data_IF_559900539880
#
_entry.id   IF_559900539880
#
_cell.length_a   1.000
_cell.length_b   1.000
_cell.length_c   1.000
_cell.angle_alpha   90.00
_cell.angle_beta   90.00
_cell.angle_gamma   90.00
#
_symmetry.space_group_name_H-M   'P 1'
#
loop_
_entity.id
_entity.type
_entity.pdbx_description
1 polymer ?
#
# COMPACT_ATOMS: atom_id res chain seq x y z
N UNK A 1 -44.63 -3.91 47.17
CA UNK A 1 -44.75 -3.12 46.09
C UNK A 1 -43.21 -4.21 45.84
N UNK A 2 -43.00 -4.64 45.07
CA UNK A 2 -42.31 -6.03 44.37
C UNK A 2 -41.12 -5.22 43.25
N UNK A 3 -40.09 -4.10 43.74
CA UNK A 3 -39.27 -3.97 42.12
C UNK A 3 -38.53 -4.93 41.99
N UNK A 4 -38.62 -5.38 40.54
CA UNK A 4 -37.95 -5.94 39.48
C UNK A 4 -37.09 -5.65 38.96
N UNK A 5 -35.68 -6.07 39.15
CA UNK A 5 -34.73 -5.64 38.34
C UNK A 5 -34.44 -6.02 37.19
N UNK A 6 -34.54 -5.73 36.07
CA UNK A 6 -34.15 -6.34 34.81
C UNK A 6 -32.88 -5.81 34.22
N UNK A 7 -32.69 -7.34 33.97
CA UNK A 7 -30.73 -7.30 33.59
C UNK A 7 -30.48 -7.54 32.13
N UNK A 8 -30.43 -6.28 31.42
CA UNK A 8 -29.75 -5.80 30.42
C UNK A 8 -28.93 -6.78 29.88
N UNK A 9 -28.53 -7.77 29.36
CA UNK A 9 -26.95 -9.34 28.62
C UNK A 9 -27.18 -7.75 27.57
N UNK A 10 -25.86 -7.49 27.69
CA UNK A 10 -24.92 -6.77 26.73
C UNK A 10 -24.55 -8.02 25.93
N UNK A 11 -24.41 -8.70 24.75
CA UNK A 11 -24.09 -9.34 24.15
C UNK A 11 -23.40 -8.54 23.22
N UNK A 12 -21.95 -8.66 24.23
CA UNK A 12 -20.92 -8.24 22.86
C UNK A 12 -20.18 -9.30 22.03
N UNK A 13 -20.27 -8.44 20.37
CA UNK A 13 -19.82 -9.58 19.88
C UNK A 13 -18.30 -9.66 19.33
N UNK A 14 -17.79 -10.58 20.30
CA UNK A 14 -16.14 -11.09 20.01
C UNK A 14 -16.31 -11.02 18.59
N UNK A 15 -15.50 -9.87 17.84
CA UNK A 15 -14.91 -10.08 16.76
C UNK A 15 -13.32 -10.55 16.67
N UNK A 16 -13.12 -11.68 16.22
CA UNK A 16 -12.00 -12.41 16.12
C UNK A 16 -11.20 -11.75 15.15
N UNK A 17 -9.86 -10.61 15.75
CA UNK A 17 -8.82 -10.43 14.96
C UNK A 17 -7.88 -11.01 14.97
N UNK A 18 -7.41 -11.45 13.84
CA UNK A 18 -5.81 -12.38 13.90
C UNK A 18 -5.01 -11.70 13.82
N UNK A 19 -4.27 -11.49 13.99
CA UNK A 19 -2.58 -10.72 14.08
C UNK A 19 -1.80 -11.77 13.52
N UNK A 20 -1.28 -12.37 12.98
CA UNK A 20 -0.50 -13.42 12.76
C UNK A 20 1.21 -13.18 13.34
N UNK A 21 1.69 -13.30 14.14
CA UNK A 21 2.69 -13.27 14.28
C UNK A 21 3.57 -14.36 13.78
N UNK A 22 4.66 -14.15 12.92
CA UNK A 22 5.48 -15.02 11.72
C UNK A 22 6.64 -14.56 11.79
N UNK A 23 7.65 -15.43 11.91
CA UNK A 23 9.04 -14.70 12.01
C UNK A 23 9.62 -13.95 10.74
N UNK A 24 10.69 -13.20 10.76
CA UNK A 24 11.00 -12.46 9.57
C UNK A 24 11.40 -13.18 8.49
N UNK A 25 10.78 -12.42 7.43
CA UNK A 25 11.41 -12.43 6.08
C UNK A 25 13.42 -13.23 5.59
N UNK A 26 13.12 -13.65 4.85
CA UNK A 26 14.89 -14.31 3.98
C UNK A 26 14.95 -13.07 3.53
N UNK A 27 16.69 -13.12 2.98
CA UNK A 27 16.83 -11.61 2.46
C UNK A 27 17.11 -11.88 0.96
N UNK A 28 16.76 -13.23 0.41
CA UNK A 28 16.35 -13.35 -1.08
C UNK A 28 14.88 -12.56 -1.92
N UNK A 29 14.10 -12.05 -1.03
CA UNK A 29 13.29 -11.53 -1.42
C UNK A 29 13.40 -10.36 -2.12
N UNK A 30 14.84 -9.50 -1.76
CA UNK A 30 14.72 -7.98 -1.80
C UNK A 30 15.19 -8.20 -3.38
N UNK A 31 15.95 -8.93 -4.07
CA UNK A 31 16.46 -9.33 -5.22
C UNK A 31 15.35 -8.98 -6.43
N UNK A 32 14.08 -9.37 -6.55
CA UNK A 32 12.75 -9.02 -7.40
C UNK A 32 12.71 -7.75 -7.74
N UNK A 33 13.02 -7.29 -6.15
CA UNK A 33 12.67 -5.83 -6.37
C UNK A 33 13.07 -4.70 -5.93
N UNK A 34 14.77 -5.09 -5.88
CA UNK A 34 16.01 -3.65 -5.79
C UNK A 34 16.51 -4.47 -7.24
N UNK A 35 16.41 -3.85 -7.99
CA UNK A 35 16.99 -2.90 -9.23
C UNK A 35 17.56 -1.53 -8.66
N UNK A 36 17.96 -1.16 -7.81
CA UNK A 36 18.50 0.23 -7.28
C UNK A 36 18.65 0.36 -6.43
N UNK A 37 18.93 -0.32 -5.16
CA UNK A 37 19.85 -0.40 -4.16
C UNK A 37 21.40 -0.65 -3.44
N UNK A 38 22.51 -0.01 -3.78
CA UNK A 38 23.65 -0.14 -3.05
C UNK A 38 23.42 -0.52 -1.83
N UNK A 39 24.13 -1.18 -1.08
CA UNK A 39 24.52 -1.46 -0.36
C UNK A 39 25.33 -0.61 0.48
N UNK A 40 25.08 0.63 1.61
CA UNK A 40 26.33 1.37 1.59
C UNK A 40 26.13 2.09 2.72
N UNK A 41 26.61 2.01 3.55
CA UNK A 41 26.74 3.23 5.26
C UNK A 41 26.76 4.30 4.46
N UNK A 42 26.48 4.99 5.98
CA UNK A 42 26.99 6.47 6.22
C UNK A 42 25.95 7.67 6.22
N UNK A 43 25.56 8.38 7.21
CA UNK A 43 26.00 9.26 8.26
C UNK A 43 26.60 10.30 7.37
N UNK A 44 26.31 11.67 8.12
CA UNK A 44 27.02 13.28 8.30
C UNK A 44 26.92 14.31 6.94
N UNK A 45 25.99 15.12 7.61
CA UNK A 45 26.45 16.73 7.89
C UNK A 45 26.02 17.32 6.53
N UNK A 46 25.13 18.39 6.87
CA UNK A 46 24.99 19.48 6.60
C UNK A 46 26.44 19.99 5.54
N UNK A 47 26.20 20.88 4.64
CA UNK A 47 26.66 22.62 4.61
C UNK A 47 26.30 23.07 3.43
N UNK A 48 26.17 23.99 3.33
CA UNK A 48 25.38 25.55 3.30
C UNK A 48 26.38 26.24 2.37
N UNK A 49 25.25 26.83 1.11
CA UNK A 49 25.58 27.86 0.16
C UNK A 49 26.07 27.63 -1.47
N UNK A 50 25.42 27.53 -2.44
CA UNK A 50 25.35 28.89 -3.42
C UNK A 50 24.52 28.74 -4.79
N UNK A 51 23.63 29.77 -4.90
CA UNK A 51 23.13 30.32 -5.78
C UNK A 51 24.08 30.51 -7.33
N UNK A 52 23.74 30.58 -8.46
CA UNK A 52 23.05 32.27 -8.57
C UNK A 52 22.27 31.64 -10.18
N UNK A 53 20.71 31.90 -10.17
CA UNK A 53 20.16 32.98 -10.66
C UNK A 53 20.32 33.33 -12.49
N UNK A 54 18.95 33.32 -12.64
CA UNK A 54 18.07 33.54 -13.97
C UNK A 54 18.98 34.78 -14.94
N UNK A 55 18.85 33.94 -16.34
CA UNK A 55 19.19 35.24 -17.31
C UNK A 55 17.81 34.49 -18.54
N UNK A 56 17.03 35.43 -19.00
CA UNK A 56 15.80 35.19 -20.79
C UNK A 56 15.73 36.49 -20.66
N UNK A 57 15.12 36.72 -22.12
CA UNK A 57 15.10 36.04 -23.11
C UNK A 57 15.38 36.50 -25.09
N UNK A 58 14.62 36.13 -25.79
CA UNK A 58 14.80 36.56 -27.14
C UNK A 58 15.07 35.79 -28.53
N UNK A 59 13.55 35.90 -29.13
CA UNK A 59 13.79 36.02 -30.94
C UNK A 59 12.51 34.97 -31.15
N UNK A 60 11.60 35.47 -32.30
CA UNK A 60 10.04 34.92 -32.41
C UNK A 60 10.28 34.20 -33.76
N UNK A 61 8.76 33.60 -33.98
CA UNK A 61 8.35 33.11 -35.02
C UNK A 61 8.34 32.34 -36.01
N UNK A 62 7.22 32.06 -36.76
CA UNK A 62 6.97 31.39 -37.76
C UNK A 62 6.49 29.87 -37.49
N UNK A 63 5.94 28.75 -38.42
CA UNK A 63 4.28 29.33 -38.86
C UNK A 63 3.25 27.81 -39.08
N UNK A 64 2.21 27.97 -38.50
CA UNK A 64 1.07 26.55 -39.09
C UNK A 64 0.60 26.93 -40.77
N UNK A 65 0.24 25.58 -41.10
CA UNK A 65 -1.37 25.50 -40.70
C UNK A 65 -1.37 24.03 -40.79
N UNK A 66 -2.56 23.38 -40.12
CA UNK A 66 -3.62 23.18 -40.18
C UNK A 66 -4.28 22.11 -41.30
N UNK A 67 -4.57 21.15 -40.37
CA UNK A 67 -5.90 19.89 -41.71
C UNK A 67 -6.67 19.62 -40.31
N UNK A 68 -7.66 19.19 -40.97
CA UNK A 68 -9.40 18.92 -40.01
C UNK A 68 -9.51 17.42 -40.42
N UNK A 69 -10.38 16.91 -39.75
CA UNK A 69 -11.48 16.54 -39.96
C UNK A 69 -12.41 15.72 -38.84
N UNK A 70 -13.28 16.36 -38.97
CA UNK A 70 -14.63 16.10 -38.43
C UNK A 70 -15.08 14.83 -38.74
N UNK A 71 -15.88 13.84 -38.06
CA UNK A 71 -17.08 13.14 -38.41
C UNK A 71 -17.58 12.19 -37.13
N UNK A 72 -19.08 12.07 -36.71
CA UNK A 72 -19.85 12.14 -35.47
C UNK A 72 -20.77 10.64 -35.90
N UNK A 73 -21.14 10.33 -34.35
CA UNK A 73 -22.58 9.74 -33.97
C UNK A 73 -22.04 8.14 -34.38
N UNK A 74 -22.20 7.40 -33.09
CA UNK A 74 -23.88 6.68 -32.49
C UNK A 74 -23.49 6.51 -30.94
N UNK A 75 -24.89 6.66 -30.56
CA UNK A 75 -25.41 5.71 -29.06
C UNK A 75 -25.60 4.51 -28.66
N UNK A 76 -25.03 3.79 -27.83
CA UNK A 76 -25.61 3.32 -27.06
C UNK A 76 -24.90 2.59 -25.74
N UNK A 77 -24.61 3.06 -24.54
CA UNK A 77 -23.77 2.51 -23.47
C UNK A 77 -24.77 1.25 -22.93
N UNK A 78 -23.77 0.26 -22.88
CA UNK A 78 -24.68 -0.88 -22.59
C UNK A 78 -23.56 -1.01 -20.78
N UNK A 79 -24.13 -1.37 -19.89
CA UNK A 79 -23.81 -1.65 -18.66
C UNK A 79 -21.96 -2.02 -18.92
N UNK A 80 -21.02 -1.68 -18.49
CA UNK A 80 -20.05 -1.70 -18.80
C UNK A 80 -19.73 -2.10 -17.59
N UNK A 81 -19.26 -3.63 -17.04
CA UNK A 81 -18.30 -4.05 -16.42
C UNK A 81 -17.22 -3.55 -16.72
N UNK A 82 -16.42 -3.09 -16.20
CA UNK A 82 -14.64 -2.67 -16.30
C UNK A 82 -14.22 -3.80 -15.71
N UNK A 83 -13.85 -4.77 -16.60
CA UNK A 83 -12.41 -5.74 -16.09
C UNK A 83 -11.24 -5.02 -17.40
N UNK A 84 -10.32 -4.53 -16.55
CA UNK A 84 -9.46 -3.58 -17.64
C UNK A 84 -8.45 -5.33 -18.03
N UNK A 85 -8.87 -6.13 -18.86
CA UNK A 85 -7.79 -7.35 -19.26
C UNK A 85 -6.59 -6.40 -20.31
N UNK A 86 -5.85 -6.28 -19.36
CA UNK A 86 -5.06 -5.58 -20.11
C UNK A 86 -3.76 -5.09 -19.51
N UNK A 87 -3.32 -4.61 -18.65
CA UNK A 87 -2.69 -3.57 -17.87
C UNK A 87 -1.30 -4.86 -17.43
N UNK A 88 -0.45 -4.69 -18.32
CA UNK A 88 1.04 -5.41 -17.37
C UNK A 88 1.59 -4.86 -16.22
N UNK A 89 1.31 -5.12 -15.34
CA UNK A 89 1.69 -4.57 -13.56
C UNK A 89 3.51 -5.44 -13.02
N UNK A 90 3.89 -5.04 -12.50
CA UNK A 90 5.01 -5.98 -11.96
C UNK A 90 5.00 -6.81 -10.95
N UNK A 91 5.83 -7.81 -10.30
CA UNK A 91 5.38 -8.63 -9.24
C UNK A 91 5.50 -9.89 -9.58
N UNK A 92 5.65 -10.73 -9.34
CA UNK A 92 5.06 -11.86 -9.23
C UNK A 92 3.86 -12.70 -10.14
N UNK A 93 2.89 -11.48 -9.50
CA UNK A 93 1.57 -11.60 -9.97
C UNK A 93 1.34 -10.90 -11.49
N UNK A 94 1.88 -9.59 -11.73
CA UNK A 94 1.88 -8.93 -12.65
C UNK A 94 1.40 -7.64 -12.61
N UNK A 95 0.75 -7.81 -11.62
CA UNK A 95 -0.91 -6.98 -11.14
C UNK A 95 -0.48 -5.52 -10.02
N UNK A 96 1.36 -5.09 -9.65
CA UNK A 96 1.27 -4.22 -9.28
C UNK A 96 1.88 -3.51 -10.20
N UNK A 97 1.34 -2.03 -9.57
CA UNK A 97 1.38 -0.27 -10.32
C UNK A 97 1.94 0.61 -9.79
N UNK A 98 2.57 0.09 -8.77
CA UNK A 98 2.91 1.28 -7.68
C UNK A 98 4.89 0.81 -7.38
N UNK A 99 5.40 1.83 -7.62
CA UNK A 99 6.84 1.90 -7.27
C UNK A 99 6.98 2.71 -6.14
N UNK A 100 8.11 2.78 -5.25
CA UNK A 100 8.53 2.97 -4.54
C UNK A 100 9.82 3.50 -4.32
N UNK A 101 9.77 4.73 -4.44
CA UNK A 101 11.25 5.26 -4.49
C UNK A 101 12.03 6.25 -4.28
N UNK A 102 13.19 6.17 -3.28
CA UNK A 102 14.01 7.43 -2.99
C UNK A 102 14.14 8.13 -3.32
N UNK A 103 14.74 9.53 -3.75
CA UNK A 103 14.79 10.72 -4.70
C UNK A 103 16.27 10.62 -5.35
N UNK A 104 16.73 9.76 -4.45
CA UNK A 104 18.40 9.14 -5.10
C UNK A 104 18.53 8.20 -6.07
N UNK A 105 17.20 7.18 -5.89
CA UNK A 105 17.56 6.42 -6.57
C UNK A 105 16.59 6.72 -7.95
N UNK A 106 15.73 7.58 -8.36
CA UNK A 106 14.44 8.42 -9.49
C UNK A 106 15.75 7.80 -10.83
N UNK A 107 17.08 8.29 -10.81
CA UNK A 107 17.83 7.91 -11.94
C UNK A 107 17.97 6.64 -12.65
N UNK A 108 18.20 5.51 -11.45
CA UNK A 108 18.04 4.47 -11.96
C UNK A 108 17.05 3.65 -12.58
N UNK A 109 16.00 3.99 -11.92
CA UNK A 109 14.36 3.54 -12.71
C UNK A 109 14.04 4.22 -13.82
N UNK A 110 14.39 5.53 -14.32
CA UNK A 110 14.09 6.27 -15.31
C UNK A 110 15.21 5.26 -16.36
N UNK A 111 16.40 4.82 -15.65
CA UNK A 111 17.40 3.81 -16.79
C UNK A 111 16.79 2.71 -17.46
N UNK A 112 15.89 2.13 -16.68
CA UNK A 112 15.41 0.68 -17.06
C UNK A 112 14.56 0.42 -18.65
N UNK A 113 15.29 -0.31 -19.46
CA UNK A 113 14.96 -0.54 -20.96
C UNK A 113 13.37 -0.71 -20.80
N UNK A 114 12.31 -0.22 -21.35
CA UNK A 114 10.98 -0.42 -21.43
C UNK A 114 10.20 0.08 -20.26
N UNK A 115 10.67 0.79 -19.21
CA UNK A 115 9.62 1.10 -18.27
C UNK A 115 8.99 2.41 -18.38
N UNK A 116 7.77 2.53 -19.13
CA UNK A 116 6.86 3.15 -19.42
C UNK A 116 6.42 4.08 -17.86
N UNK A 117 7.43 4.71 -17.31
CA UNK A 117 6.95 5.73 -15.69
C UNK A 117 6.19 6.63 -15.80
N UNK A 118 5.35 6.76 -15.20
CA UNK A 118 4.30 8.21 -14.71
C UNK A 118 4.94 8.41 -13.44
N UNK A 119 5.36 9.91 -13.48
CA UNK A 119 5.69 10.31 -12.12
C UNK A 119 4.34 10.75 -11.51
N UNK A 120 4.28 10.30 -10.30
CA UNK A 120 2.72 10.78 -9.62
C UNK A 120 3.04 12.38 -8.55
N UNK A 121 4.08 13.34 -9.22
CA UNK A 121 3.79 14.58 -8.74
C UNK A 121 3.51 15.54 -9.32
N UNK A 122 1.70 15.94 -8.30
CA UNK A 122 1.28 16.93 -8.35
C UNK A 122 0.59 17.49 -9.56
N UNK A 123 1.18 16.88 -10.97
CA UNK A 123 0.69 17.41 -12.05
C UNK A 123 1.01 16.34 -13.45
N UNK A 124 0.29 15.50 -13.26
CA UNK A 124 0.77 14.65 -14.75
C UNK A 124 -0.63 13.55 -14.69
N UNK A 125 -1.12 13.61 -15.77
CA UNK A 125 -2.11 12.41 -16.47
C UNK A 125 -1.56 11.33 -16.75
N UNK A 126 -1.98 10.69 -16.07
CA UNK A 126 -1.43 9.12 -16.03
C UNK A 126 -2.06 8.34 -17.46
N UNK A 127 -1.03 7.46 -18.31
CA UNK A 127 -1.20 7.12 -19.52
C UNK A 127 -1.73 5.58 -19.00
N UNK A 128 -3.00 4.86 -19.47
CA UNK A 128 -3.56 3.57 -19.05
C UNK A 128 -2.57 2.24 -19.08
N UNK A 129 -1.36 2.45 -18.78
CA UNK A 129 -0.20 1.43 -19.18
C UNK A 129 0.83 1.45 -17.88
N UNK A 130 0.96 2.39 -17.17
CA UNK A 130 2.68 2.77 -16.95
C UNK A 130 2.45 2.91 -15.68
N UNK A 131 3.46 2.03 -14.80
CA UNK A 131 3.87 2.19 -13.57
C UNK A 131 3.90 3.09 -12.58
N UNK A 132 3.36 3.70 -11.66
CA UNK A 132 2.93 4.76 -10.96
C UNK A 132 4.26 4.68 -9.86
N UNK A 133 5.16 5.64 -9.97
CA UNK A 133 6.57 6.01 -9.42
C UNK A 133 5.75 6.96 -8.15
N UNK A 134 5.82 6.35 -7.03
CA UNK A 134 6.41 7.00 -6.26
C UNK A 134 7.29 7.62 -5.52
N UNK A 135 7.91 9.28 -5.87
CA UNK A 135 8.97 9.40 -4.84
C UNK A 135 8.97 9.74 -3.39
N UNK A 136 9.71 8.46 -2.20
CA UNK A 136 9.11 8.77 -0.96
C UNK A 136 10.07 9.59 -0.38
N UNK A 137 9.57 10.49 0.96
CA UNK A 137 10.49 11.36 2.23
C UNK A 137 10.76 10.54 2.84
N UNK A 138 12.27 10.81 2.46
CA UNK A 138 13.06 10.14 3.25
C UNK A 138 13.14 9.99 4.84
N UNK A 139 13.24 8.60 5.97
CA UNK A 139 13.39 8.62 7.07
C UNK A 139 13.59 9.74 8.02
N UNK A 140 14.76 10.44 7.46
CA UNK A 140 15.54 10.88 8.25
C UNK A 140 14.97 12.66 7.97
N UNK A 141 13.83 13.09 7.42
CA UNK A 141 13.16 14.47 7.40
C UNK A 141 11.89 14.05 8.89
N UNK A 142 11.49 13.43 9.19
CA UNK A 142 10.91 13.08 10.70
C UNK A 142 11.24 13.70 11.81
N UNK A 143 10.79 14.63 11.93
CA UNK A 143 11.00 15.19 13.35
C UNK A 143 10.59 15.08 14.50
N UNK A 144 11.42 14.13 15.36
CA UNK A 144 10.60 13.64 16.60
C UNK A 144 9.56 12.56 16.33
N UNK A 145 8.55 12.90 16.40
CA UNK A 145 7.26 11.86 16.36
C UNK A 145 6.70 12.47 14.81
N UNK A 146 6.92 13.54 14.56
CA UNK A 146 6.24 14.11 13.67
C UNK A 146 6.73 13.84 11.94
N UNK A 147 6.20 14.10 11.06
CA UNK A 147 6.79 14.56 9.95
C UNK A 147 5.63 15.84 9.64
N UNK A 148 5.81 16.71 9.25
CA UNK A 148 4.86 18.25 8.55
C UNK A 148 3.48 18.10 8.73
N UNK A 149 3.42 17.88 10.31
CA UNK A 149 1.80 17.85 10.82
C UNK A 149 1.31 16.58 11.08
N UNK A 150 1.68 15.70 10.52
CA UNK A 150 1.18 14.12 10.90
C UNK A 150 1.97 13.50 11.86
N UNK A 151 1.36 12.60 12.60
CA UNK A 151 2.05 12.13 14.31
C UNK A 151 2.61 10.32 13.61
N UNK A 152 3.77 10.27 13.62
CA UNK A 152 4.38 8.68 12.98
C UNK A 152 3.93 8.04 14.11
N UNK A 153 4.75 8.82 15.66
CA UNK A 153 5.52 8.49 16.64
C UNK A 153 7.03 8.10 16.35
N UNK A 154 7.38 6.99 17.34
CA UNK A 154 8.66 6.04 17.71
C UNK A 154 8.33 4.72 16.86
N UNK A 155 9.25 4.62 15.92
CA UNK A 155 9.47 3.29 15.16
C UNK A 155 10.28 2.38 16.95
N UNK A 156 10.17 1.12 17.31
CA UNK A 156 10.67 0.46 18.38
C UNK A 156 12.07 0.32 18.70
N UNK A 157 13.12 0.34 17.08
CA UNK A 157 14.34 1.24 17.03
C UNK A 157 14.86 1.95 16.63
N UNK A 158 14.38 3.24 16.71
CA UNK A 158 14.74 4.28 16.44
C UNK A 158 16.13 4.62 16.80
N UNK A 159 16.05 4.17 18.63
CA UNK A 159 17.31 4.88 19.23
C UNK A 159 17.66 3.29 20.22
N UNK A 160 17.41 2.23 19.83
CA UNK A 160 17.47 1.15 20.17
C UNK A 160 18.54 -0.04 18.87
N UNK A 161 19.08 -1.21 19.48
CA UNK A 161 19.97 -1.45 18.41
C UNK A 161 18.77 -2.71 17.83
N UNK A 162 18.83 -2.57 16.53
CA UNK A 162 18.20 -2.99 15.44
C UNK A 162 18.28 -4.60 15.49
N UNK A 163 16.45 -6.03 15.67
CA UNK A 163 17.08 -7.04 15.89
C UNK A 163 17.21 -8.17 15.16
N UNK A 164 16.53 -7.45 13.65
CA UNK A 164 16.74 -8.37 12.79
C UNK A 164 16.19 -7.62 11.40
N UNK A 165 16.77 -7.15 10.27
CA UNK A 165 16.67 -6.64 9.22
C UNK A 165 15.17 -6.59 8.85
N UNK A 166 14.34 -7.00 9.44
CA UNK A 166 12.97 -7.09 9.34
C UNK A 166 12.15 -5.66 10.26
N UNK A 167 13.38 -5.65 10.80
CA UNK A 167 12.77 -4.48 12.19
C UNK A 167 13.33 -3.13 11.91
N UNK A 168 14.45 -2.95 11.02
CA UNK A 168 14.95 -1.88 10.76
C UNK A 168 13.58 -0.74 10.31
N UNK A 169 14.50 0.37 10.85
CA UNK A 169 13.45 1.34 10.67
C UNK A 169 13.09 1.45 8.89
N UNK A 170 12.29 2.17 8.35
CA UNK A 170 11.89 2.17 6.66
C UNK A 170 12.42 3.42 6.41
N UNK A 171 12.84 3.00 5.33
CA UNK A 171 13.68 3.86 4.10
C UNK A 171 13.11 5.29 3.85
N UNK A 172 12.05 5.48 3.70
CA UNK A 172 10.76 6.54 3.80
C UNK A 172 9.73 6.24 4.02
N UNK A 173 8.98 7.08 3.86
CA UNK A 173 7.12 7.07 3.56
C UNK A 173 7.22 7.93 2.41
N UNK A 174 5.96 7.38 1.95
CA UNK A 174 4.55 7.77 0.43
C UNK A 174 3.88 8.80 1.52
N UNK A 175 4.06 9.98 0.90
CA UNK A 175 3.05 11.47 0.81
C UNK A 175 1.72 10.59 0.42
N UNK A 176 0.67 11.10 1.08
CA UNK A 176 -0.71 10.65 0.61
C UNK A 176 -1.42 12.11 1.23
N UNK A 177 -2.16 12.57 0.01
CA UNK A 177 -3.04 13.44 -0.35
C UNK A 177 -4.47 13.72 -0.26
N UNK A 178 -4.94 14.16 -0.71
CA UNK A 178 -6.15 14.74 -0.94
C UNK A 178 -6.33 14.06 -2.56
N UNK A 179 -5.75 14.36 -3.45
CA UNK A 179 -5.43 14.23 -4.82
C UNK A 179 -4.58 13.03 -5.36
N UNK A 180 -3.97 12.18 -4.19
CA UNK A 180 -3.16 11.12 -4.71
C UNK A 180 -3.73 9.90 -3.86
N UNK A 181 -4.96 9.98 -3.19
CA UNK A 181 -4.92 8.64 -1.91
C UNK A 181 -6.06 7.81 -2.80
N UNK A 182 -6.27 8.13 -4.32
CA UNK A 182 -7.32 7.71 -5.23
C UNK A 182 -5.96 6.52 -6.22
N UNK A 183 -5.00 6.61 -6.13
CA UNK A 183 -4.05 6.54 -6.70
C UNK A 183 -4.08 5.15 -6.55
N UNK A 184 -4.36 4.26 -8.10
CA UNK A 184 -4.13 2.36 -8.10
C UNK A 184 -2.32 2.11 -7.52
N UNK A 185 -2.58 1.67 -6.60
CA UNK A 185 -0.93 0.61 -6.37
C UNK A 185 -0.63 -0.78 -7.01
N UNK A 186 -2.27 -1.36 -7.08
CA UNK A 186 -2.72 -3.04 -7.79
C UNK A 186 -3.57 -2.58 -8.43
N UNK A 187 -4.06 -4.09 -8.88
CA UNK A 187 -5.10 -4.13 -9.32
C UNK A 187 -6.38 -3.89 -8.21
N UNK A 188 -6.21 -4.62 -7.82
CA UNK A 188 -7.66 -4.17 -6.50
C UNK A 188 -7.10 -3.27 -5.61
N UNK A 189 -6.00 -2.91 -5.52
CA UNK A 189 -6.07 -1.64 -4.46
C UNK A 189 -5.71 -0.42 -4.48
N UNK A 190 -5.84 0.65 -4.01
CA UNK A 190 -5.96 1.81 -3.85
C UNK A 190 -4.38 2.11 -2.99
N UNK A 191 -4.21 3.31 -3.07
CA UNK A 191 -3.05 4.36 -1.55
C UNK A 191 -3.86 3.99 -0.58
N UNK A 192 -4.89 4.49 -0.65
CA UNK A 192 -5.84 5.12 0.45
C UNK A 192 -6.50 3.99 1.25
N UNK A 193 -6.13 2.47 1.18
CA UNK A 193 -6.71 1.42 1.04
C UNK A 193 -5.62 0.93 2.84
N UNK A 194 -4.41 1.56 2.62
CA UNK A 194 -3.33 1.09 3.26
C UNK A 194 -3.08 2.59 4.48
N UNK A 195 -3.58 3.50 4.29
CA UNK A 195 -3.74 4.22 5.11
C UNK A 195 -3.85 4.02 6.69
N UNK A 196 -3.42 4.83 7.25
CA UNK A 196 -3.85 4.64 9.45
C UNK A 196 -5.28 5.10 9.74
N UNK A 197 -5.89 5.05 10.44
CA UNK A 197 -7.17 5.47 10.70
C UNK A 197 -7.41 6.36 11.46
N UNK A 198 -6.26 6.54 11.99
CA UNK A 198 -5.82 7.85 13.03
C UNK A 198 -5.97 9.04 12.32
N UNK A 199 -6.06 10.37 13.40
CA UNK A 199 -5.53 11.55 12.57
C UNK A 199 -6.45 11.99 11.39
N UNK A 200 -7.76 11.49 10.99
CA UNK A 200 -9.09 11.56 10.16
C UNK A 200 -8.67 13.14 9.06
N UNK A 201 -8.48 14.63 9.88
CA UNK A 201 -8.27 15.48 9.53
C UNK A 201 -6.91 16.34 8.95
N UNK A 202 -6.05 15.16 9.48
CA UNK A 202 -4.69 15.93 9.24
C UNK A 202 -4.23 14.87 7.90
N UNK A 203 -3.76 16.53 6.81
CA UNK A 203 -2.67 16.30 5.74
C UNK A 203 -1.99 17.18 5.76
N UNK A 204 -1.15 16.57 4.26
CA UNK A 204 -0.38 15.77 4.22
C UNK A 204 -0.38 14.12 5.11
N UNK A 205 -0.80 12.45 4.80
CA UNK A 205 -0.79 11.70 5.37
C UNK A 205 0.79 11.17 5.12
N UNK A 206 1.13 9.90 5.85
CA UNK A 206 2.41 9.50 5.16
C UNK A 206 2.11 8.13 5.88
N UNK A 207 2.43 6.83 4.76
CA UNK A 207 2.22 5.66 4.65
C UNK A 207 3.51 4.67 4.33
N UNK A 208 4.09 3.95 5.15
CA UNK A 208 4.81 2.84 5.06
C UNK A 208 4.03 1.32 4.03
N UNK A 209 4.62 0.95 3.17
CA UNK A 209 4.23 0.09 2.14
C UNK A 209 5.35 -0.59 1.12
N UNK A 210 5.10 -1.76 1.27
CA UNK A 210 6.45 -1.91 0.53
C UNK A 210 5.75 -3.22 -0.78
N UNK A 211 5.97 -3.16 -1.83
CA UNK A 211 5.67 -3.89 -2.92
C UNK A 211 5.47 -4.96 -3.03
N UNK A 212 6.06 -6.25 -2.25
CA UNK A 212 5.74 -7.47 -1.91
C UNK A 212 4.37 -7.54 -1.21
N UNK A 213 4.00 -6.74 -0.26
CA UNK A 213 2.66 -6.81 0.37
C UNK A 213 1.81 -6.44 -0.78
N UNK A 214 2.00 -6.05 -1.43
CA UNK A 214 0.80 -5.92 -2.74
C UNK A 214 0.58 -6.88 -4.11
N UNK A 215 2.43 -7.55 -4.18
CA UNK A 215 2.03 -8.40 -4.99
C UNK A 215 1.79 -9.63 -4.64
N UNK A 216 1.82 -10.04 -3.03
CA UNK A 216 1.06 -11.12 -2.11
C UNK A 216 -0.11 -11.15 -2.00
N UNK A 217 -0.80 -9.96 -2.05
CA UNK A 217 -1.99 -9.89 -2.33
C UNK A 217 -2.86 -10.33 -2.87
N UNK A 218 -2.62 -9.79 -4.63
CA UNK A 218 -2.90 -10.02 -5.97
C UNK A 218 -2.97 -11.63 -6.03
N UNK A 219 -1.78 -12.11 -5.59
CA UNK A 219 -1.47 -13.74 -5.55
C UNK A 219 -2.59 -14.39 -4.98
N UNK A 220 -2.73 -13.85 -3.66
CA UNK A 220 -3.85 -14.50 -2.49
C UNK A 220 -5.28 -14.46 -3.92
N UNK A 221 -5.43 -13.10 -3.73
CA UNK A 221 -6.85 -13.24 -4.50
C UNK A 221 -6.92 -14.09 -5.70
N UNK A 222 -5.79 -14.50 -6.63
CA UNK A 222 -5.44 -15.33 -7.61
C UNK A 222 -5.74 -16.97 -7.22
N UNK A 223 -5.18 -16.90 -6.23
CA UNK A 223 -5.13 -18.58 -5.55
C UNK A 223 -6.86 -19.16 -5.12
N UNK A 224 -7.29 -18.28 -4.11
CA UNK A 224 -8.77 -18.18 -4.09
C UNK A 224 -9.65 -18.40 -5.29
N UNK A 225 -9.36 -17.27 -6.21
CA UNK A 225 -10.37 -17.71 -7.18
C UNK A 225 -9.98 -18.67 -8.07
N UNK A 226 -8.43 -18.96 -8.28
CA UNK A 226 -8.44 -20.67 -8.79
C UNK A 226 -8.98 -21.70 -7.77
N UNK A 227 -9.11 -21.50 -6.49
CA UNK A 227 -9.74 -22.71 -5.62
C UNK A 227 -11.57 -22.35 -5.69
N UNK A 228 -12.14 -21.32 -6.73
CA UNK A 228 -13.49 -21.57 -6.87
C UNK A 228 -13.96 -20.44 -5.65
N UNK A 229 -13.32 -19.79 -4.93
CA UNK A 229 -13.53 -18.72 -4.03
C UNK A 229 -13.47 -16.99 -4.40
N UNK A 230 -15.04 -16.39 -5.22
CA UNK A 230 -14.84 -15.39 -5.44
C UNK A 230 -14.44 -14.03 -4.60
N UNK A 231 -12.90 -13.91 -4.56
CA UNK A 231 -12.24 -13.06 -3.93
C UNK A 231 -11.87 -11.90 -4.75
N UNK A 232 -12.35 -11.19 -4.97
CA UNK A 232 -12.74 -10.11 -6.15
C UNK A 232 -13.12 -8.65 -5.25
N UNK A 233 -13.73 -9.31 -4.09
CA UNK A 233 -14.44 -8.30 -2.56
C UNK A 233 -13.16 -8.36 -1.66
N UNK A 234 -12.15 -8.82 -1.81
CA UNK A 234 -10.82 -8.69 -0.90
C UNK A 234 -10.62 -7.32 -0.89
N UNK A 235 -10.82 -6.54 1.03
CA UNK A 235 -10.91 -5.34 1.36
C UNK A 235 -9.54 -5.28 2.46
N UNK A 236 -9.28 -4.36 2.21
CA UNK A 236 -7.97 -3.97 3.42
C UNK A 236 -8.61 -3.33 4.83
N UNK A 237 -8.81 -3.92 6.07
CA UNK A 237 -9.35 -3.66 7.45
C UNK A 237 -8.26 -2.57 7.90
N UNK A 238 -6.76 -3.01 7.72
CA UNK A 238 -6.03 -2.39 8.29
C UNK A 238 -4.52 -2.62 7.31
N UNK A 239 -4.23 -1.53 6.72
CA UNK A 239 -2.83 -1.68 6.42
C UNK A 239 -1.64 -0.78 7.14
N UNK A 240 -0.69 -0.29 7.14
CA UNK A 240 -0.16 0.72 8.15
C UNK A 240 -1.17 1.28 9.04
N UNK A 241 -0.06 1.05 10.32
CA UNK A 241 0.08 1.51 11.56
C UNK A 241 0.85 2.55 11.74
N UNK A 242 0.98 3.87 11.84
CA UNK A 242 1.60 4.33 12.78
C UNK A 242 1.99 4.06 13.85
N UNK A 243 3.03 4.01 14.39
CA UNK A 243 3.58 3.77 15.37
C UNK A 243 2.92 4.31 16.90
N UNK A 244 3.08 5.48 16.81
CA UNK A 244 1.52 5.96 17.29
C UNK A 244 0.35 5.62 17.92
N UNK A 245 -0.72 5.19 16.51
CA UNK A 245 -1.55 4.68 16.80
C UNK A 245 -1.32 3.37 17.00
N UNK A 246 -0.60 2.39 16.47
CA UNK A 246 0.03 1.00 17.12
C UNK A 246 -0.20 1.33 18.55
N UNK A 247 0.60 1.66 19.30
CA UNK A 247 0.85 2.21 20.76
C UNK A 247 -0.98 2.53 21.54
N UNK A 248 -1.78 3.27 20.83
CA UNK A 248 -2.56 3.75 21.32
C UNK A 248 -4.16 2.40 21.32
N UNK A 249 -3.94 1.81 20.76
CA UNK A 249 -4.21 0.31 20.19
C UNK A 249 -3.93 -0.76 20.79
N UNK A 250 -2.88 -0.42 21.73
CA UNK A 250 -2.09 -1.75 22.21
C UNK A 250 -2.88 -2.49 23.18
N UNK A 251 -3.97 -1.80 23.59
CA UNK A 251 -4.78 -2.84 24.62
C UNK A 251 -6.01 -3.51 23.78
N UNK A 252 -6.00 -3.30 22.97
CA UNK A 252 -6.97 -4.30 21.77
C UNK A 252 -6.10 -5.16 21.12
N UNK A 253 -5.30 -5.32 21.91
CA UNK A 253 -4.12 -6.60 21.04
C UNK A 253 -3.22 -7.17 20.34
N UNK A 254 -2.92 -5.15 19.74
CA UNK A 254 -1.53 -4.72 19.00
C UNK A 254 -0.35 -4.82 19.75
N UNK A 255 0.95 -5.69 19.08
CA UNK A 255 2.07 -5.93 19.59
C UNK A 255 2.80 -4.61 19.16
N UNK A 256 3.93 -4.41 20.42
CA UNK A 256 4.65 -3.10 20.53
C UNK A 256 5.08 -3.15 18.75
N UNK A 257 5.49 -4.26 18.44
CA UNK A 257 6.74 -4.40 17.33
C UNK A 257 5.43 -5.19 16.07
N UNK A 258 4.40 -4.48 15.96
CA UNK A 258 4.00 -5.12 14.97
C UNK A 258 4.41 -4.59 13.57
N UNK A 259 3.66 -6.17 12.30
CA UNK A 259 4.40 -5.59 11.38
C UNK A 259 3.68 -4.55 10.52
N UNK A 260 2.37 -4.37 10.73
CA UNK A 260 1.76 -2.85 10.41
C UNK A 260 2.60 -1.68 10.28
N UNK A 261 3.42 -1.83 11.29
CA UNK A 261 4.55 -0.35 11.50
C UNK A 261 5.57 -0.86 10.03
N UNK A 262 5.55 -1.50 9.62
CA UNK A 262 6.58 -1.71 8.74
C UNK A 262 6.25 -1.80 7.29
N UNK A 263 5.07 -1.50 7.44
CA UNK A 263 4.65 -1.26 5.91
C UNK A 263 4.26 -2.41 5.11
N UNK A 264 4.54 -3.94 5.87
CA UNK A 264 4.28 -5.43 5.18
C UNK A 264 3.24 -6.18 5.73
N UNK A 265 2.63 -5.72 6.63
CA UNK A 265 1.36 -6.16 6.76
C UNK A 265 0.10 -5.49 6.72
N UNK A 266 -1.04 -6.58 6.07
CA UNK A 266 -2.31 -6.19 6.14
C UNK A 266 -2.99 -7.00 7.03
N UNK A 267 -4.33 -6.45 7.26
CA UNK A 267 -5.55 -7.42 7.69
C UNK A 267 -6.47 -7.24 6.91
N UNK A 268 -7.04 -8.41 6.39
CA UNK A 268 -7.57 -8.64 5.47
C UNK A 268 -9.28 -9.09 5.57
N UNK A 269 -9.97 -9.02 4.86
CA UNK A 269 -11.86 -9.93 4.85
C UNK A 269 -12.46 -9.39 3.17
N UNK A 270 -12.68 -10.84 2.75
CA UNK A 270 -13.91 -10.50 1.51
C UNK A 270 -15.45 -10.17 2.17
N UNK A 271 -15.83 -9.48 1.20
CA UNK A 271 -16.78 -8.75 1.20
C UNK A 271 -17.74 -8.60 -0.46
N UNK A 272 -18.22 -9.65 -0.63
CA UNK A 272 -18.72 -10.27 -1.71
C UNK A 272 -19.97 -8.94 -2.10
N UNK A 273 -20.64 -8.99 -1.13
CA UNK A 273 -21.66 -8.16 -1.12
C UNK A 273 -22.11 -6.45 -1.00
N UNK A 274 -20.74 -6.24 -0.44
CA UNK A 274 -19.88 -4.60 -0.76
C UNK A 274 -20.76 -4.12 0.26
N UNK A 275 -21.33 -4.55 1.48
CA UNK A 275 -22.25 -4.50 2.66
C UNK A 275 -20.58 -3.94 4.35
N UNK A 276 -19.31 -3.99 3.88
CA UNK A 276 -18.08 -3.56 4.30
C UNK A 276 -18.62 -5.23 5.67
N UNK A 277 -18.77 -6.19 5.58
CA UNK A 277 -18.18 -6.98 6.47
C UNK A 277 -18.04 -8.17 5.60
N UNK A 278 -17.42 -9.44 6.37
CA UNK A 278 -17.10 -11.00 5.78
C UNK A 278 -17.78 -11.50 5.57
N UNK A 279 -18.07 -12.26 4.29
CA UNK A 279 -18.58 -13.07 3.23
C UNK A 279 -18.83 -14.53 3.98
N UNK A 280 -19.70 -15.36 3.69
CA UNK A 280 -19.28 -16.76 3.65
C UNK A 280 -18.88 -17.08 2.57
N UNK A 281 -17.42 -17.45 2.75
CA UNK A 281 -16.73 -17.99 1.73
C UNK A 281 -17.15 -19.53 0.85
N UNK A 282 -17.66 -20.39 2.53
CA UNK A 282 -17.83 -21.70 2.04
C UNK A 282 -18.96 -21.73 1.87
N UNK A 283 -20.17 -21.10 2.05
CA UNK A 283 -21.63 -21.55 1.37
C UNK A 283 -21.96 -22.05 2.38
N UNK A 284 -21.78 -22.70 3.37
CA UNK A 284 -22.46 -23.16 4.78
C UNK A 284 -23.78 -22.24 5.34
N UNK A 285 -23.97 -21.14 4.23
CA UNK A 285 -24.72 -20.44 5.73
C UNK A 285 -24.50 -19.23 6.55
N UNK A 286 -22.91 -19.56 7.04
CA UNK A 286 -22.40 -18.99 8.27
C UNK A 286 -20.91 -18.31 8.40
N UNK A 287 -21.52 -17.13 8.61
CA UNK A 287 -19.38 -16.50 8.58
C UNK A 287 -19.55 -16.58 10.02
N UNK A 288 -18.14 -17.53 9.77
CA UNK A 288 -17.53 -18.01 10.97
C UNK A 288 -16.05 -18.20 10.71
N UNK A 289 -15.09 -18.92 11.43
CA UNK A 289 -13.86 -19.27 11.13
C UNK A 289 -13.33 -19.90 10.03
N UNK A 290 -14.67 -20.93 9.45
CA UNK A 290 -14.42 -21.99 8.27
C UNK A 290 -13.78 -21.09 7.22
N UNK A 291 -14.43 -19.78 6.78
CA UNK A 291 -14.22 -18.68 6.18
C UNK A 291 -12.90 -18.51 5.92
N UNK A 292 -12.38 -17.69 7.66
CA UNK A 292 -11.22 -17.13 7.11
C UNK A 292 -9.98 -18.23 7.23
N UNK A 293 -10.46 -19.23 7.33
CA UNK A 293 -10.06 -20.95 7.13
C UNK A 293 -8.92 -20.88 5.69
N UNK A 294 -10.03 -20.83 4.80
CA UNK A 294 -10.17 -20.26 3.49
C UNK A 294 -9.14 -19.81 2.63
N UNK A 295 -9.11 -18.04 3.43
CA UNK A 295 -8.18 -17.34 3.08
C UNK A 295 -6.61 -17.72 3.82
N UNK A 296 -6.43 -18.04 5.16
CA UNK A 296 -5.14 -18.33 5.36
C UNK A 296 -4.79 -19.33 4.53
N UNK A 297 -5.66 -20.51 4.29
CA UNK A 297 -4.88 -21.75 3.50
C UNK A 297 -4.24 -21.27 1.44
N UNK A 298 -5.04 -20.11 1.37
CA UNK A 298 -4.48 -19.40 0.08
C UNK A 298 -3.35 -18.95 0.32
N UNK A 299 -3.23 -18.11 1.61
CA UNK A 299 -1.88 -17.40 1.84
C UNK A 299 -1.00 -18.35 2.09
N UNK A 300 -0.86 -19.95 2.64
CA UNK A 300 -0.28 -20.62 3.05
C UNK A 300 0.18 -21.10 1.73
N UNK A 301 -0.72 -21.44 0.60
CA UNK A 301 0.09 -21.80 -0.65
C UNK A 301 0.75 -20.75 -1.44
N UNK A 302 0.11 -19.48 -1.00
CA UNK A 302 1.28 -18.09 -1.75
C UNK A 302 2.58 -18.16 -1.43
N UNK A 303 2.26 -18.62 0.06
CA UNK A 303 4.26 -18.79 0.59
C UNK A 303 4.69 -19.87 0.10
N UNK A 304 4.19 -20.79 -0.10
CA UNK A 304 5.05 -22.40 0.12
C UNK A 304 5.54 -22.45 -1.37
N UNK A 305 4.59 -21.34 -2.70
CA UNK A 305 4.64 -20.94 -3.93
C UNK A 305 6.29 -20.00 -4.26
N UNK A 306 5.85 -19.39 -3.33
CA UNK A 306 6.80 -17.83 -3.43
C UNK A 306 7.46 -17.96 -1.91
N UNK A 307 8.20 -18.45 -1.62
CA UNK A 307 8.93 -17.71 -0.30
C UNK A 307 9.59 -17.02 -0.03
N UNK A 308 9.90 -16.19 -0.85
CA UNK A 308 10.52 -14.56 -0.92
C UNK A 308 9.17 -13.70 -0.67
N UNK A 309 7.94 -14.23 -0.52
CA UNK A 309 6.49 -13.41 -0.13
C UNK A 309 6.52 -13.98 1.70
N UNK A 310 7.14 -14.92 2.15
CA UNK A 310 6.74 -15.42 3.11
C UNK A 310 7.20 -14.23 4.06
N UNK A 311 5.93 -14.05 5.27
CA UNK A 311 5.47 -13.15 6.35
C UNK A 311 4.31 -11.52 6.14
N UNK A 312 4.12 -11.24 6.79
CA UNK A 312 3.59 -10.31 6.39
C UNK A 312 2.20 -10.13 5.56
N UNK A 313 0.85 -10.90 6.28
CA UNK A 313 -0.37 -11.07 6.56
C UNK A 313 -0.43 -11.92 7.82
#
# INVERSE_FOLDING_TARGET
MTYSRFRFSLAVPTFLILTAIIPPTPASALQLYSLGGRTGSNAVANHVDSLPTVASPGGAASSAPAASSDSSVSTAAAKILFSPAGEKGSGLSGKVFARFVMPEDWIALASIPGASVASASVQSTASPSAETVFTMRSFGQKVRQWLNGYRLGYWPQEKGRVRSEAYKNPDGFIEVTPDNEDTRVSEHFRLRDFVSHDQKDVWPKYVVLREPLLDKLELVIEDLNDHGVNAEGLRIRSGFRTPAHNFAVRGEGSARDSRHQFGDAADVYIDQEGNGKMSDLNGDGKVSFADVKMILDAVERVEARYPELVGGT
#
